data_IF_891519150168
#
_entry.id   IF_891519150168
#
_cell.length_a   1.000
_cell.length_b   1.000
_cell.length_c   1.000
_cell.angle_alpha   90.00
_cell.angle_beta   90.00
_cell.angle_gamma   90.00
#
_symmetry.space_group_name_H-M   'P 1'
#
loop_
_entity.id
_entity.type
_entity.pdbx_description
1 polymer ?
#
# COMPACT_ATOMS: atom_id res chain seq x y z
N UNK A 1 26.35 17.47 14.19
CA UNK A 1 25.51 17.70 14.00
C UNK A 1 25.56 17.57 12.83
N UNK A 2 24.41 16.22 13.30
CA UNK A 2 23.31 15.50 11.79
C UNK A 2 22.52 17.05 11.66
N UNK A 3 22.61 17.42 10.12
CA UNK A 3 21.19 18.14 9.74
C UNK A 3 20.18 17.43 10.12
N UNK A 4 19.07 17.86 10.68
CA UNK A 4 17.75 17.80 10.73
C UNK A 4 16.80 17.38 9.69
N UNK A 5 16.94 15.76 9.29
CA UNK A 5 16.57 15.65 8.26
C UNK A 5 15.10 15.57 8.47
N UNK A 6 14.12 16.72 7.93
CA UNK A 6 12.77 16.54 8.02
C UNK A 6 11.92 15.64 7.08
N UNK A 7 11.23 14.87 7.56
CA UNK A 7 10.55 13.69 6.84
C UNK A 7 9.21 14.34 6.64
N UNK A 8 9.63 14.47 5.24
CA UNK A 8 8.07 15.09 4.61
C UNK A 8 7.40 14.31 4.46
N UNK A 9 5.94 14.36 4.66
CA UNK A 9 4.75 13.64 4.55
C UNK A 9 4.20 13.61 2.56
N UNK A 10 4.41 11.99 2.40
CA UNK A 10 4.33 11.32 1.00
C UNK A 10 3.59 12.77 0.22
N UNK A 11 3.24 13.25 -0.69
CA UNK A 11 2.12 14.06 -1.31
C UNK A 11 1.13 12.66 -2.22
N UNK A 12 -0.03 12.82 -2.16
CA UNK A 12 -0.51 11.94 -3.04
C UNK A 12 -1.61 12.90 -4.07
N UNK A 13 -2.43 12.39 -5.20
CA UNK A 13 -2.92 12.83 -6.01
C UNK A 13 -4.12 12.35 -6.17
N UNK A 14 -4.37 11.16 -5.52
CA UNK A 14 -5.24 10.75 -5.09
C UNK A 14 -6.41 10.95 -4.25
N UNK A 15 -7.70 11.31 -4.15
CA UNK A 15 -8.13 12.05 -2.63
C UNK A 15 -8.06 10.82 -1.74
N UNK A 16 -7.95 9.73 -1.74
CA UNK A 16 -8.12 8.47 -0.94
C UNK A 16 -6.95 8.19 -0.77
N UNK A 17 -7.05 7.86 0.76
CA UNK A 17 -5.16 7.86 1.56
C UNK A 17 -5.28 6.08 2.12
N UNK A 18 -6.57 5.28 2.00
CA UNK A 18 -6.56 4.34 2.18
C UNK A 18 -6.05 3.00 1.84
N UNK A 19 -5.17 3.13 0.96
CA UNK A 19 -4.68 2.54 -0.01
C UNK A 19 -2.73 2.05 0.57
N UNK A 20 -2.53 3.00 1.36
CA UNK A 20 -1.00 3.16 2.11
C UNK A 20 -1.21 3.00 3.47
N UNK A 21 -0.89 1.88 4.30
CA UNK A 21 -0.61 1.77 5.92
C UNK A 21 0.74 2.73 5.97
N UNK A 22 0.40 2.78 7.58
CA UNK A 22 1.69 3.69 8.01
C UNK A 22 2.91 3.26 8.10
N UNK A 23 3.25 1.80 7.67
CA UNK A 23 5.01 1.84 7.58
C UNK A 23 4.87 1.66 6.05
N UNK A 24 4.31 2.14 5.02
CA UNK A 24 4.07 2.42 3.70
C UNK A 24 4.46 3.70 3.42
N UNK A 25 3.76 4.26 4.23
CA UNK A 25 3.92 6.18 4.55
C UNK A 25 5.03 6.21 4.52
N UNK A 26 5.48 6.08 5.93
CA UNK A 26 7.23 6.29 6.53
C UNK A 26 7.95 5.79 5.51
N UNK A 27 8.10 4.40 4.68
CA UNK A 27 8.62 4.19 3.44
C UNK A 27 8.88 5.38 2.27
N UNK A 28 7.22 5.95 2.10
CA UNK A 28 7.30 6.80 0.86
C UNK A 28 7.83 8.14 1.68
N UNK A 29 8.01 8.16 2.49
CA UNK A 29 8.36 9.62 2.95
C UNK A 29 9.96 9.52 3.15
N UNK A 30 10.40 8.32 3.33
CA UNK A 30 11.92 8.08 3.31
C UNK A 30 12.66 8.14 1.99
N UNK A 31 11.93 7.86 1.33
CA UNK A 31 12.03 7.99 -0.37
C UNK A 31 12.11 9.23 -0.64
N UNK A 32 11.13 10.53 -0.59
CA UNK A 32 10.62 11.48 -1.05
C UNK A 32 11.95 12.72 -0.41
N UNK A 33 12.05 11.95 0.95
CA UNK A 33 12.74 13.04 1.46
C UNK A 33 14.61 12.99 0.77
N UNK A 34 14.68 11.64 0.11
CA UNK A 34 16.18 11.93 -0.56
C UNK A 34 15.46 12.58 -2.18
N UNK A 35 14.48 12.95 -2.60
CA UNK A 35 14.16 13.83 -3.62
C UNK A 35 13.66 12.82 -4.87
N UNK A 36 13.57 11.83 -4.71
CA UNK A 36 13.06 10.57 -5.01
C UNK A 36 11.40 10.41 -5.28
N UNK A 37 10.90 10.31 -6.69
CA UNK A 37 9.57 9.94 -6.66
C UNK A 37 8.82 8.59 -6.13
N UNK A 38 8.42 8.47 -5.11
CA UNK A 38 7.99 6.79 -4.37
C UNK A 38 6.76 6.36 -5.39
N UNK A 39 6.06 7.00 -5.65
CA UNK A 39 5.34 6.44 -6.78
C UNK A 39 5.32 5.30 -7.51
N UNK A 40 6.33 5.02 -7.97
CA UNK A 40 6.78 3.47 -8.29
C UNK A 40 6.47 1.92 -8.15
N UNK A 41 6.81 2.77 -6.60
CA UNK A 41 6.14 1.21 -5.52
C UNK A 41 4.90 0.46 -6.01
N UNK A 42 3.93 1.33 -6.62
CA UNK A 42 2.63 1.16 -6.61
C UNK A 42 2.16 0.84 -8.54
N UNK A 43 3.58 0.90 -9.14
CA UNK A 43 3.65 0.79 -10.79
C UNK A 43 2.60 -0.56 -11.16
N UNK A 44 2.74 -1.66 -10.42
CA UNK A 44 2.04 -2.86 -11.00
C UNK A 44 1.19 -3.34 -9.67
N UNK A 45 0.81 -2.46 -9.16
CA UNK A 45 -0.70 -3.00 -7.92
C UNK A 45 -1.60 -3.08 -8.57
N UNK A 46 -1.88 -4.54 -9.41
CA UNK A 46 -2.97 -5.01 -9.89
C UNK A 46 -3.37 -6.18 -9.53
N UNK A 47 -4.41 -6.54 -9.27
CA UNK A 47 -4.60 -7.76 -8.67
C UNK A 47 -6.00 -8.26 -8.55
N UNK A 48 -6.67 -9.75 -9.22
CA UNK A 48 -7.59 -10.54 -8.61
C UNK A 48 -7.52 -11.78 -8.68
N UNK A 49 -6.98 -12.42 -7.48
CA UNK A 49 -7.02 -14.54 -8.14
C UNK A 49 -7.91 -14.36 -7.57
N UNK A 50 -8.33 -15.76 -8.38
CA UNK A 50 -10.07 -16.26 -7.80
C UNK A 50 -10.02 -17.97 -8.22
N UNK A 51 -9.84 -19.09 -7.34
CA UNK A 51 -9.73 -20.49 -7.51
C UNK A 51 -11.18 -20.83 -7.06
N UNK A 52 -11.97 -20.29 -6.21
CA UNK A 52 -13.20 -20.77 -5.92
C UNK A 52 -14.02 -19.59 -5.34
N UNK A 53 -15.47 -20.12 -4.53
CA UNK A 53 -16.17 -18.77 -4.18
C UNK A 53 -15.80 -18.96 -2.88
N UNK A 54 -15.14 -19.76 -2.16
CA UNK A 54 -14.21 -19.84 -1.12
C UNK A 54 -12.48 -18.93 -1.05
N UNK A 55 -12.24 -19.06 -2.12
CA UNK A 55 -10.64 -19.03 -2.33
C UNK A 55 -10.86 -17.53 -3.49
N UNK A 56 -10.62 -16.36 -3.01
CA UNK A 56 -10.57 -15.16 -4.06
C UNK A 56 -9.70 -14.17 -2.92
N UNK A 57 -8.79 -13.58 -3.86
CA UNK A 57 -7.43 -12.23 -2.70
C UNK A 57 -7.48 -11.82 -4.30
N UNK A 58 -6.43 -10.34 -3.50
CA UNK A 58 -5.81 -9.66 -4.71
C UNK A 58 -4.47 -10.07 -5.48
N UNK A 59 -3.74 -11.21 -4.67
CA UNK A 59 -3.08 -11.98 -5.45
C UNK A 59 -2.85 -13.03 -5.39
N UNK A 60 -2.00 -14.38 -6.19
CA UNK A 60 -1.70 -15.69 -5.93
C UNK A 60 -1.29 -15.81 -4.12
N UNK A 61 -1.52 -17.00 -3.80
CA UNK A 61 -1.14 -16.92 -2.47
C UNK A 61 0.15 -17.13 -1.68
N UNK A 62 1.39 -17.83 -2.67
CA UNK A 62 2.62 -17.51 -3.02
C UNK A 62 3.06 -16.35 -3.45
N UNK A 63 2.06 -15.53 -3.98
CA UNK A 63 2.68 -14.28 -4.80
C UNK A 63 2.91 -12.98 -3.63
N UNK A 64 4.76 -12.70 -3.62
CA UNK A 64 5.03 -11.32 -2.56
C UNK A 64 4.26 -10.08 -2.86
N UNK A 65 3.91 -9.30 -1.89
CA UNK A 65 3.36 -8.10 -2.25
C UNK A 65 4.32 -6.86 -3.44
N UNK A 66 3.50 -6.63 -4.30
CA UNK A 66 4.72 -6.05 -5.35
C UNK A 66 5.01 -4.90 -4.53
N UNK A 67 4.64 -3.84 -4.03
CA UNK A 67 5.29 -3.21 -3.03
C UNK A 67 6.69 -3.20 -2.32
N UNK A 68 6.92 -4.42 -1.72
CA UNK A 68 8.29 -4.39 -1.57
C UNK A 68 8.45 -5.31 -2.75
N UNK A 69 8.49 -6.15 -3.25
CA UNK A 69 9.45 -6.28 -4.40
C UNK A 69 10.05 -4.86 -5.16
N UNK A 70 8.98 -4.04 -5.40
CA UNK A 70 9.09 -2.86 -5.88
C UNK A 70 10.10 -1.53 -5.28
N UNK A 71 10.32 -2.01 -4.02
CA UNK A 71 11.17 -1.30 -2.79
C UNK A 71 12.50 -1.85 -2.96
N UNK A 72 12.62 -2.92 -3.54
CA UNK A 72 14.22 -3.71 -3.77
C UNK A 72 14.39 -3.56 -5.20
N UNK A 73 13.58 -3.64 -6.21
CA UNK A 73 13.61 -3.95 -7.57
C UNK A 73 14.12 -2.56 -7.73
N UNK A 74 13.15 -1.86 -7.49
CA UNK A 74 13.63 -0.29 -8.21
C UNK A 74 14.06 0.53 -7.51
N UNK A 75 14.37 0.64 -6.30
CA UNK A 75 14.80 1.42 -5.35
C UNK A 75 16.14 1.02 -4.82
N UNK A 76 16.93 -0.60 -5.13
CA UNK A 76 17.85 -0.81 -4.56
C UNK A 76 17.67 -1.21 -2.88
N UNK A 77 16.26 -0.95 -2.20
CA UNK A 77 16.49 -0.73 -0.63
C UNK A 77 16.11 -1.63 0.12
N UNK A 78 17.22 -1.95 0.83
CA UNK A 78 17.44 -3.80 1.79
C UNK A 78 17.25 -2.70 3.23
N UNK A 79 16.09 -3.94 3.54
CA UNK A 79 15.87 -3.66 4.85
C UNK A 79 16.75 -4.63 6.03
N UNK A 80 17.25 -4.15 6.74
CA UNK A 80 17.73 -4.63 8.22
C UNK A 80 16.88 -4.84 9.41
N UNK A 81 16.60 -6.01 9.34
CA UNK A 81 15.82 -6.08 10.39
C UNK A 81 16.41 -6.21 11.77
N UNK A 82 15.38 -5.51 12.90
CA UNK A 82 16.05 -5.84 14.40
C UNK A 82 15.06 -6.28 15.51
N UNK A 83 14.82 -7.78 15.44
CA UNK A 83 14.11 -8.35 15.61
C UNK A 83 14.77 -8.66 17.62
N UNK A 84 13.22 -9.03 18.16
CA UNK A 84 14.19 -9.08 19.84
C UNK A 84 15.29 -7.80 20.07
N UNK A 85 15.36 -7.14 19.59
CA UNK A 85 16.32 -5.68 20.54
C UNK A 85 15.64 -5.40 21.10
N UNK A 86 16.37 -4.64 22.46
CA UNK A 86 15.75 -3.48 23.46
C UNK A 86 15.58 -2.15 22.47
N UNK A 87 14.50 -1.25 23.10
CA UNK A 87 15.23 0.28 22.76
C UNK A 87 16.27 0.98 22.99
N UNK A 88 17.20 0.66 23.78
CA UNK A 88 18.01 1.40 24.48
C UNK A 88 19.45 1.00 23.23
N UNK A 89 19.47 -0.32 23.43
CA UNK A 89 20.30 -0.80 21.85
C UNK A 89 20.17 -0.54 20.98
N UNK A 90 18.70 0.00 20.47
CA UNK A 90 18.44 0.64 18.72
C UNK A 90 18.89 2.15 19.37
N UNK A 91 18.86 3.16 20.09
CA UNK A 91 18.68 4.03 20.37
C UNK A 91 20.22 4.54 20.74
N UNK A 92 21.44 3.62 20.92
CA UNK A 92 22.43 4.03 21.08
C UNK A 92 23.27 3.20 19.96
N UNK A 93 23.39 1.86 19.43
CA UNK A 93 24.22 1.03 18.27
C UNK A 93 23.79 2.22 16.85
N UNK A 94 21.82 1.83 16.44
CA UNK A 94 21.66 2.16 15.28
C UNK A 94 21.55 3.58 15.31
N UNK A 95 20.40 4.30 16.41
CA UNK A 95 20.37 6.00 15.91
C UNK A 95 21.57 6.83 16.11
N UNK A 96 22.07 6.55 17.32
CA UNK A 96 23.13 7.75 17.93
C UNK A 96 24.11 7.10 16.77
N UNK A 97 24.89 6.33 17.31
CA UNK A 97 26.35 5.73 16.63
C UNK A 97 26.17 5.52 15.09
N UNK A 98 25.62 5.40 14.74
CA UNK A 98 25.48 4.85 13.02
C UNK A 98 24.77 6.20 12.56
N UNK A 99 23.82 6.72 13.34
CA UNK A 99 23.20 7.87 12.53
C UNK A 99 22.12 7.57 11.16
N UNK A 100 21.74 6.14 12.07
CA UNK A 100 20.45 5.80 10.90
C UNK A 100 19.12 6.24 11.91
N UNK A 101 18.30 5.87 10.71
CA UNK A 101 16.75 6.27 11.38
C UNK A 101 16.32 5.01 11.31
N UNK A 102 15.29 4.33 12.26
CA UNK A 102 14.75 3.38 12.05
C UNK A 102 13.29 3.48 12.19
N UNK A 103 11.85 2.58 11.77
CA UNK A 103 10.83 2.27 11.87
C UNK A 103 10.75 1.33 13.17
N UNK A 104 10.03 1.76 13.46
CA UNK A 104 9.41 0.76 15.11
C UNK A 104 8.24 0.32 14.66
N UNK A 105 7.66 -0.97 14.92
CA UNK A 105 6.87 -1.36 15.55
C UNK A 105 6.12 -2.10 17.11
N UNK A 106 4.84 -0.89 17.24
CA UNK A 106 4.54 -1.06 18.47
C UNK A 106 3.18 -1.13 18.85
N UNK A 107 2.92 -1.40 20.13
CA UNK A 107 1.63 -0.85 20.09
C UNK A 107 0.83 0.07 20.64
N UNK A 108 0.31 0.76 19.72
CA UNK A 108 -0.89 2.35 19.76
C UNK A 108 -1.15 2.49 20.63
N UNK A 109 -1.49 1.65 21.32
CA UNK A 109 -2.42 2.11 23.11
C UNK A 109 -1.44 3.01 23.47
N UNK A 110 -0.02 3.28 23.80
CA UNK A 110 0.58 4.23 24.80
C UNK A 110 0.93 5.07 23.67
N UNK A 111 0.82 5.50 22.38
CA UNK A 111 0.74 6.74 21.90
C UNK A 111 0.31 8.10 22.25
N UNK A 112 0.70 9.02 23.12
CA UNK A 112 -0.26 10.19 23.71
C UNK A 112 -0.79 10.75 22.53
N UNK A 113 -0.11 10.80 21.18
CA UNK A 113 -0.64 11.85 20.05
C UNK A 113 -2.06 11.12 19.04
N UNK A 114 -2.39 9.76 19.53
CA UNK A 114 -3.38 9.36 18.57
C UNK A 114 -4.50 9.46 19.65
N UNK A 115 -5.01 10.51 19.68
CA UNK A 115 -6.26 10.75 20.03
C UNK A 115 -7.75 9.94 20.03
N UNK A 116 -7.29 8.85 19.07
CA UNK A 116 -8.61 7.85 19.01
C UNK A 116 -7.89 6.34 19.62
N UNK A 117 -6.97 6.29 19.37
CA UNK A 117 -6.16 4.92 19.83
C UNK A 117 -5.47 5.15 21.76
N UNK A 118 -5.18 5.97 21.89
CA UNK A 118 -4.05 6.44 22.81
C UNK A 118 -5.08 5.77 24.28
N UNK A 119 -4.82 4.86 25.15
CA UNK A 119 -5.20 4.11 25.98
C UNK A 119 -6.91 3.25 25.72
N UNK A 120 -7.34 3.16 24.58
CA UNK A 120 -8.58 3.05 24.43
C UNK A 120 -8.30 1.73 22.83
N UNK A 121 -7.56 1.18 22.45
CA UNK A 121 -7.50 0.57 21.50
C UNK A 121 -5.83 0.16 21.33
N UNK A 122 -6.24 -1.63 21.29
CA UNK A 122 -4.48 -2.44 21.36
C UNK A 122 -4.44 -2.47 20.01
N UNK A 123 -3.27 -2.01 18.66
CA UNK A 123 -3.02 -2.42 17.53
C UNK A 123 -2.00 -2.01 17.14
N UNK A 124 -1.25 -2.44 16.36
CA UNK A 124 -0.04 -2.50 15.75
C UNK A 124 0.09 -1.32 14.66
N UNK A 125 1.06 -0.35 15.11
CA UNK A 125 1.50 0.87 14.57
C UNK A 125 2.85 0.88 14.20
N UNK A 126 3.26 1.79 13.44
CA UNK A 126 4.49 2.15 12.76
C UNK A 126 4.70 3.83 12.93
N UNK A 127 6.16 3.75 13.73
CA UNK A 127 6.74 4.82 13.61
C UNK A 127 8.13 5.34 13.37
N UNK A 128 8.47 6.29 13.10
CA UNK A 128 9.83 6.45 12.50
C UNK A 128 10.75 7.64 13.63
N UNK A 129 11.90 6.59 13.72
CA UNK A 129 12.71 7.03 15.05
C UNK A 129 13.55 7.89 13.83
N UNK A 130 14.07 9.07 14.25
CA UNK A 130 15.08 9.74 13.26
C UNK A 130 16.37 10.42 14.24
N UNK A 131 16.13 10.79 15.62
CA UNK A 131 17.34 10.87 16.22
C UNK A 131 16.97 10.40 17.86
N UNK A 132 18.40 10.31 18.78
CA UNK A 132 18.38 10.35 19.63
C UNK A 132 18.94 11.37 20.88
N UNK A 133 18.24 11.79 21.70
CA UNK A 133 18.86 12.30 23.00
C UNK A 133 19.46 11.87 24.11
N UNK A 134 20.64 11.43 24.23
CA UNK A 134 20.97 10.62 25.82
C UNK A 134 21.12 11.85 27.07
N UNK A 135 20.72 13.11 26.94
CA UNK A 135 20.74 13.70 27.78
C UNK A 135 19.56 13.83 28.30
N UNK A 136 18.48 14.11 27.96
CA UNK A 136 17.54 14.55 27.82
C UNK A 136 16.47 12.89 28.02
N UNK A 137 16.88 11.86 27.41
CA UNK A 137 16.29 10.91 27.33
C UNK A 137 15.11 10.49 26.35
N UNK A 138 15.38 11.09 25.52
CA UNK A 138 14.07 11.28 24.31
C UNK A 138 14.47 10.83 22.69
N UNK A 139 13.70 10.45 21.84
CA UNK A 139 13.48 10.02 20.81
C UNK A 139 13.08 11.28 20.38
N UNK A 140 13.56 11.61 18.99
CA UNK A 140 12.73 12.14 17.67
C UNK A 140 11.70 11.06 16.85
N UNK A 141 10.45 11.55 17.27
CA UNK A 141 9.42 10.78 16.61
C UNK A 141 8.71 11.39 15.42
N UNK A 142 8.65 10.63 14.04
CA UNK A 142 7.90 11.33 13.00
C UNK A 142 6.41 9.62 13.00
N UNK A 143 5.58 10.43 12.93
CA UNK A 143 4.25 9.60 12.60
C UNK A 143 3.26 10.49 11.73
N UNK A 144 2.59 9.67 10.90
CA UNK A 144 1.80 10.29 9.83
C UNK A 144 0.41 9.93 9.89
N UNK A 145 0.27 9.17 11.09
CA UNK A 145 -1.32 8.37 11.34
C UNK A 145 -1.62 7.85 12.45
N UNK A 146 -1.65 8.92 14.23
CA UNK A 146 -1.61 10.20 13.53
C UNK A 146 -0.21 11.26 12.78
N UNK A 147 -0.42 12.42 12.61
CA UNK A 147 0.33 13.50 12.29
C UNK A 147 0.95 13.89 13.48
N UNK A 148 2.73 13.54 13.94
CA UNK A 148 3.22 13.91 14.92
C UNK A 148 4.88 13.98 14.44
N UNK A 149 4.85 15.34 14.84
CA UNK A 149 6.44 15.18 15.23
C UNK A 149 7.18 15.76 15.76
N UNK A 150 8.27 15.19 17.03
CA UNK A 150 8.33 16.21 17.63
C UNK A 150 9.46 15.15 18.17
N UNK A 151 9.93 15.55 19.76
CA UNK A 151 10.90 15.11 20.91
C UNK A 151 10.13 13.83 22.09
N UNK A 152 9.49 12.92 21.66
CA UNK A 152 9.23 12.21 23.05
C UNK A 152 10.14 11.26 24.25
N UNK A 153 9.95 11.10 25.22
CA UNK A 153 10.32 10.41 26.57
C UNK A 153 10.82 9.26 26.07
N UNK A 154 12.03 8.81 26.01
CA UNK A 154 12.53 7.33 25.77
C UNK A 154 11.26 6.16 26.74
N UNK A 155 10.59 6.35 27.48
CA UNK A 155 10.13 5.76 28.72
C UNK A 155 8.49 5.12 27.88
N UNK A 156 8.31 6.45 26.83
CA UNK A 156 6.83 6.60 26.31
C UNK A 156 6.65 5.43 25.05
N UNK A 157 8.08 5.15 24.58
CA UNK A 157 8.29 5.14 23.16
C UNK A 157 8.58 3.53 23.55
N UNK A 158 9.41 3.44 24.96
CA UNK A 158 10.24 2.08 25.24
C UNK A 158 8.40 1.15 25.84
N UNK A 159 7.52 1.54 26.34
CA UNK A 159 6.39 1.47 26.73
C UNK A 159 5.33 0.81 25.24
N UNK A 160 5.28 1.84 24.53
CA UNK A 160 4.76 1.66 22.98
C UNK A 160 5.63 0.52 22.48
N UNK A 161 6.77 0.18 22.09
CA UNK A 161 7.97 -0.95 21.68
C UNK A 161 7.63 -2.13 22.05
N UNK A 162 7.59 -2.30 24.03
CA UNK A 162 7.72 -3.30 24.11
C UNK A 162 5.97 -3.82 24.48
N UNK A 163 5.26 -3.31 24.19
CA UNK A 163 3.25 -3.27 24.33
C UNK A 163 3.54 -3.95 22.88
N UNK A 164 4.08 -3.87 22.13
CA UNK A 164 4.41 -4.50 20.64
C UNK A 164 4.09 -6.37 20.82
N UNK A 165 5.11 -6.31 21.91
CA UNK A 165 5.92 -7.87 22.19
C UNK A 165 4.39 -8.69 21.92
N UNK A 166 3.11 -8.44 22.67
CA UNK A 166 1.92 -9.07 23.03
C UNK A 166 1.44 -9.56 21.61
N UNK A 167 1.37 -8.65 20.88
CA UNK A 167 0.89 -8.44 19.45
C UNK A 167 1.49 -9.30 18.39
N UNK A 168 2.70 -8.92 18.15
CA UNK A 168 4.29 -9.53 17.50
C UNK A 168 5.23 -10.87 17.94
N UNK A 169 4.38 -11.34 18.66
CA UNK A 169 5.30 -12.08 19.93
C UNK A 169 6.99 -11.63 20.06
N UNK A 170 7.13 -10.49 19.43
CA UNK A 170 8.71 -10.05 19.75
C UNK A 170 8.59 -8.50 19.92
N UNK A 171 9.66 -7.81 20.40
CA UNK A 171 10.22 -6.31 19.36
C UNK A 171 10.49 -6.45 18.21
N UNK A 172 9.77 -5.35 16.91
CA UNK A 172 10.20 -5.51 15.79
C UNK A 172 10.15 -3.47 15.24
N UNK A 173 11.76 -3.55 14.69
CA UNK A 173 12.26 -2.52 13.84
C UNK A 173 12.75 -2.74 12.79
N UNK A 174 13.03 -1.74 11.97
CA UNK A 174 14.14 -2.25 11.14
C UNK A 174 14.78 -0.92 10.46
N UNK A 175 15.68 -0.78 10.01
CA UNK A 175 16.40 0.21 8.66
C UNK A 175 15.75 0.09 7.25
N UNK A 176 16.22 1.19 6.57
CA UNK A 176 16.09 0.85 5.22
C UNK A 176 17.70 1.75 4.73
N UNK A 177 18.25 0.95 3.65
CA UNK A 177 19.14 1.56 3.20
C UNK A 177 18.93 2.67 2.21
N UNK A 178 19.89 3.33 1.41
CA UNK A 178 19.54 4.72 0.45
C UNK A 178 18.66 4.04 -0.36
N UNK A 179 17.92 4.86 -0.88
CA UNK A 179 17.27 4.60 -2.32
C UNK A 179 18.22 5.14 -3.22
N UNK A 180 18.02 4.02 -4.48
CA UNK A 180 18.85 4.35 -5.66
C UNK A 180 17.44 4.18 -6.74
N UNK A 181 17.38 5.31 -7.16
CA UNK A 181 16.10 5.16 -8.53
C UNK A 181 16.91 5.69 -9.67
N UNK A 182 16.83 5.11 -10.84
CA UNK A 182 17.47 5.22 -12.33
C UNK A 182 16.37 5.13 -12.81
N UNK A 183 15.13 6.15 -13.22
CA UNK A 183 14.11 5.75 -13.89
C UNK A 183 14.78 5.60 -15.47
N UNK A 184 14.44 4.17 -16.01
CA UNK A 184 15.09 4.26 -17.28
C UNK A 184 13.63 3.69 -18.15
N UNK A 185 13.92 3.58 -19.35
CA UNK A 185 12.69 3.66 -20.17
C UNK A 185 11.95 1.87 -19.91
N UNK A 186 12.63 0.92 -20.06
CA UNK A 186 12.79 -0.20 -20.04
C UNK A 186 12.18 -0.86 -18.60
N UNK A 187 12.73 0.35 -17.37
CA UNK A 187 11.74 0.11 -15.88
C UNK A 187 10.85 0.69 -16.05
N UNK A 188 9.80 1.55 -16.87
CA UNK A 188 8.38 1.63 -17.29
C UNK A 188 8.08 0.60 -18.08
N UNK A 189 8.24 0.10 -19.02
CA UNK A 189 7.83 -0.61 -19.71
C UNK A 189 7.94 -2.19 -19.17
N UNK A 190 8.55 -2.38 -18.33
CA UNK A 190 8.87 -3.80 -17.87
C UNK A 190 7.69 -3.69 -16.48
N UNK A 191 7.27 -2.68 -15.95
CA UNK A 191 6.18 -1.98 -15.02
C UNK A 191 4.69 -2.17 -15.80
N UNK A 192 4.70 -1.39 -16.80
CA UNK A 192 3.21 -1.43 -17.49
C UNK A 192 3.43 -3.10 -17.94
N UNK A 193 4.67 -3.92 -18.38
CA UNK A 193 4.03 -4.93 -18.89
C UNK A 193 3.89 -5.80 -17.37
N UNK A 194 4.06 -5.68 -16.33
CA UNK A 194 3.83 -6.58 -14.94
C UNK A 194 2.26 -6.07 -14.90
N UNK A 195 1.89 -5.09 -15.06
CA UNK A 195 0.35 -4.30 -14.23
C UNK A 195 -0.58 -4.90 -15.81
N UNK A 196 -0.31 -5.11 -17.15
CA UNK A 196 -1.32 -5.52 -18.29
C UNK A 196 -1.17 -6.98 -17.88
N UNK A 197 -0.23 -7.83 -17.60
CA UNK A 197 -0.40 -9.59 -17.14
C UNK A 197 -1.19 -9.56 -16.03
N UNK A 198 -0.80 -8.40 -15.19
CA UNK A 198 -2.33 -8.90 -13.54
C UNK A 198 -3.47 -8.25 -14.39
N UNK A 199 -3.72 -7.72 -14.84
CA UNK A 199 -5.24 -7.42 -15.26
C UNK A 199 -5.80 -7.96 -16.38
N UNK A 200 -4.83 -8.85 -16.89
CA UNK A 200 -5.34 -9.62 -17.65
C UNK A 200 -5.48 -11.41 -16.95
N UNK A 201 -4.67 -11.52 -16.00
CA UNK A 201 -5.02 -12.53 -15.12
C UNK A 201 -6.35 -12.60 -14.61
N UNK A 202 -6.41 -10.97 -13.99
CA UNK A 202 -7.33 -10.36 -12.79
C UNK A 202 -8.65 -10.76 -13.43
N UNK A 203 -8.37 -10.40 -15.12
CA UNK A 203 -10.14 -10.31 -15.76
C UNK A 203 -10.57 -12.12 -16.34
N UNK A 204 -9.44 -12.67 -16.32
CA UNK A 204 -10.10 -14.13 -16.22
C UNK A 204 -10.39 -14.66 -15.18
N UNK A 205 -9.95 -14.55 -13.94
CA UNK A 205 -10.46 -14.73 -12.62
C UNK A 205 -12.18 -14.11 -12.63
N UNK A 206 -11.84 -13.08 -12.57
CA UNK A 206 -13.36 -12.25 -12.71
C UNK A 206 -14.79 -12.91 -13.54
N UNK A 207 -14.25 -13.41 -14.45
CA UNK A 207 -15.44 -14.27 -15.68
C UNK A 207 -15.33 -15.46 -14.66
N UNK A 208 -14.52 -15.76 -14.32
CA UNK A 208 -14.43 -17.12 -13.29
C UNK A 208 -15.23 -17.05 -12.55
N UNK A 209 -15.34 -15.83 -11.68
CA UNK A 209 -15.92 -15.75 -10.42
C UNK A 209 -17.13 -16.01 -11.14
N UNK A 210 -17.65 -14.71 -11.94
CA UNK A 210 -19.16 -14.63 -12.29
C UNK A 210 -19.53 -15.45 -12.85
N UNK A 211 -18.93 -16.64 -13.76
CA UNK A 211 -19.51 -17.92 -13.87
C UNK A 211 -20.14 -19.00 -12.93
N UNK A 212 -18.80 -19.06 -11.79
CA UNK A 212 -19.33 -19.74 -11.31
C UNK A 212 -20.69 -19.50 -9.65
N UNK A 213 -20.96 -18.14 -9.76
CA UNK A 213 -22.58 -17.90 -9.65
C UNK A 213 -23.35 -17.95 -10.21
N UNK A 214 -23.49 -18.64 -11.14
CA UNK A 214 -24.82 -19.29 -12.29
C UNK A 214 -25.21 -20.46 -11.24
N UNK A 215 -24.67 -21.00 -10.27
CA UNK A 215 -24.89 -22.41 -9.55
C UNK A 215 -25.78 -21.57 -8.06
N UNK A 216 -25.43 -20.61 -7.99
CA UNK A 216 -25.61 -19.84 -6.28
C UNK A 216 -27.11 -19.26 -6.66
N UNK A 217 -28.07 -19.29 -5.05
CA UNK A 217 -29.21 -18.40 -5.26
C UNK A 217 -28.97 -17.93 -4.03
N UNK A 218 -27.92 -17.78 -2.92
CA UNK A 218 -27.52 -16.71 -2.13
C UNK A 218 -26.47 -16.73 -2.09
N UNK A 219 -25.16 -15.47 -1.37
CA UNK A 219 -24.01 -15.23 -1.38
C UNK A 219 -23.65 -14.98 0.25
N UNK A 220 -24.83 -14.88 1.17
CA UNK A 220 -24.90 -14.68 2.59
C UNK A 220 -23.24 -15.00 3.33
N UNK A 221 -23.37 -16.24 3.02
CA UNK A 221 -22.08 -16.83 3.81
C UNK A 221 -21.07 -16.26 3.30
N UNK A 222 -20.70 -15.79 1.59
CA UNK A 222 -19.52 -15.70 0.99
C UNK A 222 -18.96 -14.37 1.96
N UNK A 223 -19.48 -13.05 2.14
CA UNK A 223 -19.66 -12.31 2.21
C UNK A 223 -18.13 -11.90 3.61
N UNK A 224 -18.34 -12.51 4.00
CA UNK A 224 -17.43 -12.53 5.46
C UNK A 224 -15.79 -13.34 4.98
N UNK A 225 -15.79 -14.48 3.95
CA UNK A 225 -14.67 -14.57 3.72
C UNK A 225 -14.03 -13.41 1.94
N UNK A 226 -14.85 -12.79 1.66
CA UNK A 226 -14.93 -11.97 0.99
C UNK A 226 -14.29 -10.07 0.74
N UNK A 227 -15.01 -10.40 2.49
CA UNK A 227 -14.45 -8.89 2.87
C UNK A 227 -12.95 -8.03 3.06
N UNK A 228 -12.27 -8.55 3.24
CA UNK A 228 -10.93 -8.46 3.69
C UNK A 228 -9.96 -8.32 2.17
N UNK A 229 -10.28 -9.54 1.39
CA UNK A 229 -9.94 -9.40 0.29
C UNK A 229 -10.21 -8.31 -1.13
N UNK A 230 -11.44 -8.25 -0.85
CA UNK A 230 -12.12 -7.17 -1.43
C UNK A 230 -11.45 -5.51 -1.01
N UNK A 231 -11.17 -5.45 -0.05
CA UNK A 231 -10.07 -4.40 0.43
C UNK A 231 -9.31 -4.09 -0.14
N UNK A 232 -8.78 -5.32 0.03
CA UNK A 232 -6.79 -5.12 -0.59
C UNK A 232 -7.31 -5.04 -2.19
N UNK A 233 -8.10 -5.56 -2.93
CA UNK A 233 -8.53 -5.70 -3.96
C UNK A 233 -8.88 -4.27 -4.63
N UNK A 234 -9.50 -3.08 -3.81
CA UNK A 234 -9.60 -1.86 -4.35
C UNK A 234 -8.41 -0.75 -3.71
N UNK A 235 -7.71 -1.20 -2.76
CA UNK A 235 -6.56 -0.70 -2.48
C UNK A 235 -5.54 -0.73 -3.57
N UNK A 236 -5.25 -1.99 -4.40
CA UNK A 236 -4.28 -1.82 -5.29
C UNK A 236 -4.64 -1.11 -6.55
N UNK A 237 -5.80 -1.03 -6.86
CA UNK A 237 -6.20 -0.05 -7.82
C UNK A 237 -6.69 1.36 -7.54
N UNK A 238 -6.37 1.46 -6.45
CA UNK A 238 -6.31 3.08 -5.64
C UNK A 238 -4.85 3.63 -5.90
N UNK A 239 -3.78 2.69 -5.12
CA UNK A 239 -2.52 2.13 -5.84
C UNK A 239 -2.17 2.68 -7.20
N UNK A 240 -2.39 1.94 -8.00
CA UNK A 240 -1.74 1.97 -9.15
C UNK A 240 -2.47 3.22 -9.91
N UNK A 241 -3.82 3.58 -9.73
CA UNK A 241 -4.18 5.01 -10.22
C UNK A 241 -3.11 6.22 -9.50
N UNK A 242 -2.59 5.79 -8.37
CA UNK A 242 -1.68 7.18 -7.73
C UNK A 242 -0.39 7.21 -8.50
N UNK A 243 -0.33 5.95 -9.41
CA UNK A 243 0.70 5.78 -9.94
C UNK A 243 0.72 6.58 -11.73
N UNK A 244 -0.73 6.15 -12.45
CA UNK A 244 -0.65 7.05 -13.40
C UNK A 244 -1.23 8.40 -13.50
N UNK A 245 -1.94 8.89 -11.99
CA UNK A 245 -1.95 10.30 -11.95
C UNK A 245 -0.35 10.58 -11.72
N UNK A 246 0.90 10.06 -10.60
CA UNK A 246 1.64 10.96 -10.79
C UNK A 246 2.44 11.28 -12.13
N UNK A 247 2.35 10.00 -13.09
CA UNK A 247 2.85 9.82 -14.22
C UNK A 247 2.58 11.67 -14.88
N UNK A 248 1.21 11.85 -14.85
CA UNK A 248 0.42 12.62 -15.18
C UNK A 248 0.80 13.90 -14.69
N UNK A 249 1.18 14.07 -13.66
CA UNK A 249 1.26 15.09 -13.05
C UNK A 249 3.12 15.98 -13.59
N UNK A 250 4.25 14.93 -13.74
CA UNK A 250 5.17 14.83 -14.19
C UNK A 250 5.34 14.69 -15.79
N UNK A 251 4.64 15.83 -16.61
CA UNK A 251 5.24 15.71 -17.74
C UNK A 251 6.91 15.91 -18.44
N UNK A 252 7.52 16.27 -17.80
CA UNK A 252 8.94 16.11 -17.78
C UNK A 252 8.89 14.45 -18.12
N UNK A 253 8.97 13.62 -17.43
CA UNK A 253 8.49 12.41 -18.11
C UNK A 253 8.12 12.04 -19.08
N UNK A 254 8.78 12.04 -19.74
CA UNK A 254 8.58 12.10 -21.07
C UNK A 254 7.21 10.80 -22.02
N UNK A 255 6.57 10.19 -20.72
CA UNK A 255 5.68 9.31 -20.71
C UNK A 255 4.32 9.80 -20.30
N UNK A 256 3.76 10.55 -19.82
CA UNK A 256 3.15 11.51 -19.11
C UNK A 256 2.19 11.89 -20.10
N UNK A 257 2.20 12.29 -21.37
CA UNK A 257 1.51 12.80 -22.56
C UNK A 257 1.05 11.65 -23.36
N UNK A 258 1.51 10.23 -23.23
CA UNK A 258 0.70 8.90 -23.80
C UNK A 258 -0.73 8.77 -22.78
N UNK A 259 -0.14 8.68 -21.65
CA UNK A 259 -1.83 8.31 -21.14
C UNK A 259 -2.94 9.02 -21.38
N UNK A 260 -3.75 8.31 -21.95
CA UNK A 260 -5.65 8.89 -22.55
C UNK A 260 -5.99 9.38 -21.24
N UNK A 261 -6.74 10.28 -21.14
CA UNK A 261 -7.60 10.75 -20.14
C UNK A 261 -9.07 9.67 -19.47
N UNK A 262 -9.02 9.21 -21.07
CA UNK A 262 -10.28 7.81 -21.32
C UNK A 262 -9.79 6.94 -20.07
N UNK A 263 -8.25 6.65 -20.49
CA UNK A 263 -7.70 5.63 -19.46
C UNK A 263 -8.05 5.63 -17.80
N UNK A 264 -7.55 7.16 -17.63
CA UNK A 264 -7.43 7.39 -15.99
C UNK A 264 -9.24 8.07 -15.55
N UNK A 265 -10.36 7.99 -16.57
CA UNK A 265 -11.92 7.92 -16.10
C UNK A 265 -11.81 6.20 -15.79
N UNK A 266 -11.78 5.49 -16.96
CA UNK A 266 -11.73 4.10 -16.96
C UNK A 266 -11.71 3.45 -15.53
N UNK A 267 -10.24 4.28 -15.12
CA UNK A 267 -9.46 3.54 -13.72
C UNK A 267 -10.19 4.01 -12.60
N UNK A 268 -10.79 5.44 -12.69
CA UNK A 268 -11.26 6.44 -11.45
C UNK A 268 -12.51 5.82 -11.63
N UNK A 269 -13.74 4.95 -12.23
CA UNK A 269 -14.53 4.79 -12.70
C UNK A 269 -14.62 3.07 -11.98
N UNK A 270 -13.47 2.06 -12.17
CA UNK A 270 -13.53 1.01 -11.91
C UNK A 270 -13.63 0.84 -10.64
N UNK A 271 -12.15 1.83 -9.59
CA UNK A 271 -11.74 1.59 -8.38
C UNK A 271 -13.24 1.98 -7.82
N UNK A 272 -13.85 3.11 -7.84
CA UNK A 272 -15.40 3.45 -7.36
C UNK A 272 -16.21 2.31 -7.33
N UNK A 273 -16.43 1.57 -8.43
CA UNK A 273 -17.35 0.44 -8.87
C UNK A 273 -17.17 -0.50 -7.30
N UNK A 274 -15.65 -1.06 -7.72
CA UNK A 274 -15.19 -1.85 -6.71
C UNK A 274 -15.84 -1.61 -5.27
N UNK A 275 -14.93 -0.22 -4.73
CA UNK A 275 -15.64 0.20 -3.70
C UNK A 275 -17.12 -0.10 -3.37
N UNK A 276 -17.79 0.89 -4.23
CA UNK A 276 -19.30 0.73 -4.01
C UNK A 276 -19.75 -0.91 -4.01
N UNK A 277 -19.35 -2.10 -4.81
CA UNK A 277 -19.32 -3.72 -4.61
C UNK A 277 -19.41 -3.74 -3.34
N UNK A 278 -18.29 -4.04 -3.17
CA UNK A 278 -17.39 -4.17 -1.24
C UNK A 278 -18.67 -3.62 -0.56
N UNK A 279 -18.68 -2.34 -0.21
CA UNK A 279 -19.63 -1.71 0.62
C UNK A 279 -21.27 -1.53 0.29
N UNK A 280 -21.55 -2.43 -0.75
CA UNK A 280 -22.91 -2.85 -1.07
C UNK A 280 -23.03 -4.42 -0.52
N UNK A 281 -22.10 -5.12 -0.58
CA UNK A 281 -22.32 -6.64 -0.40
C UNK A 281 -22.19 -6.32 1.24
N UNK A 282 -21.76 -5.36 1.83
CA UNK A 282 -21.58 -5.45 3.71
C UNK A 282 -23.29 -5.01 3.96
N UNK A 283 -23.82 -4.25 3.15
CA UNK A 283 -25.32 -3.56 3.39
C UNK A 283 -26.71 -4.53 3.26
N UNK A 284 -26.31 -5.45 1.91
CA UNK A 284 -27.08 -6.44 1.52
C UNK A 284 -26.84 -7.81 2.86
N UNK A 285 -25.72 -8.11 3.30
CA UNK A 285 -25.40 -9.16 4.33
C UNK A 285 -26.61 -8.53 5.48
N UNK A 286 -26.29 -7.56 6.04
CA UNK A 286 -27.05 -7.01 7.15
C UNK A 286 -28.49 -6.80 6.78
N UNK A 287 -28.70 -6.79 5.93
CA UNK A 287 -30.68 -7.19 5.36
C UNK A 287 -30.95 -8.72 5.34
N UNK A 288 -30.11 -9.37 5.76
CA UNK A 288 -29.57 -11.06 5.86
C UNK A 288 -30.19 -11.84 4.40
N UNK A 289 -30.05 -11.21 3.18
CA UNK A 289 -30.35 -11.86 2.04
C UNK A 289 -29.08 -10.94 1.37
N UNK A 290 -28.29 -11.92 0.11
CA UNK A 290 -27.49 -11.37 -0.84
C UNK A 290 -27.75 -11.91 -1.63
N UNK A 291 -28.71 -11.74 -2.84
CA UNK A 291 -29.00 -12.67 -3.42
C UNK A 291 -27.73 -12.51 -5.32
N UNK A 292 -27.69 -13.64 -6.10
CA UNK A 292 -26.78 -14.42 -6.58
C UNK A 292 -26.77 -12.98 -7.64
N UNK A 293 -27.85 -12.36 -8.13
CA UNK A 293 -28.43 -11.90 -9.30
C UNK A 293 -28.40 -10.15 -9.13
N UNK A 294 -28.25 -9.24 -7.79
CA UNK A 294 -27.37 -8.53 -7.34
C UNK A 294 -25.96 -8.58 -7.43
N UNK A 295 -25.14 -9.52 -7.33
CA UNK A 295 -23.83 -9.38 -7.18
C UNK A 295 -22.82 -9.67 -8.74
N UNK A 296 -23.63 -10.80 -9.35
CA UNK A 296 -23.99 -10.62 -10.90
C UNK A 296 -24.15 -9.48 -11.91
N UNK A 297 -25.18 -8.70 -11.51
CA UNK A 297 -25.44 -7.50 -11.84
C UNK A 297 -24.28 -6.35 -11.72
N UNK A 298 -23.91 -6.38 -10.22
CA UNK A 298 -22.32 -5.23 -10.86
C UNK A 298 -21.22 -5.69 -11.07
N UNK A 299 -20.94 -6.78 -10.89
CA UNK A 299 -19.70 -8.09 -11.66
C UNK A 299 -19.76 -7.72 -13.12
N UNK A 300 -20.75 -7.55 -13.91
CA UNK A 300 -20.66 -7.68 -15.51
C UNK A 300 -20.40 -6.05 -15.87
N UNK A 301 -20.75 -4.97 -15.44
CA UNK A 301 -19.87 -3.47 -15.82
C UNK A 301 -18.54 -3.51 -15.20
N UNK A 302 -18.11 -4.27 -14.32
CA UNK A 302 -16.79 -4.11 -14.09
C UNK A 302 -15.83 -4.88 -14.52
N UNK A 303 -16.35 -5.89 -15.35
CA UNK A 303 -15.92 -6.99 -16.19
C UNK A 303 -15.40 -6.21 -17.59
N UNK A 304 -16.53 -5.65 -18.10
CA UNK A 304 -16.26 -4.63 -19.17
C UNK A 304 -15.25 -3.54 -18.72
N UNK A 305 -15.28 -3.00 -18.01
CA UNK A 305 -14.02 -1.92 -17.52
C UNK A 305 -12.63 -2.38 -17.76
N UNK A 306 -12.70 -3.99 -17.03
CA UNK A 306 -11.40 -4.20 -16.93
C UNK A 306 -10.92 -4.58 -17.88
N UNK A 307 -11.39 -5.28 -19.05
CA UNK A 307 -11.36 -5.41 -20.10
C UNK A 307 -10.77 -3.87 -21.12
N UNK A 308 -11.26 -3.12 -20.79
CA UNK A 308 -11.32 -1.70 -21.52
C UNK A 308 -9.93 -1.04 -20.90
N UNK A 309 -9.62 -1.03 -19.53
CA UNK A 309 -8.40 -1.06 -18.97
C UNK A 309 -7.20 -2.16 -19.58
N UNK A 310 -7.46 -3.41 -19.70
CA UNK A 310 -6.70 -4.05 -20.14
C UNK A 310 -6.28 -3.97 -21.53
N UNK A 311 -6.80 -2.93 -22.23
CA UNK A 311 -6.71 -2.77 -23.77
C UNK A 311 -6.51 -1.53 -23.89
N UNK A 312 -6.79 -0.33 -22.71
CA UNK A 312 -6.06 0.85 -22.74
C UNK A 312 -3.99 0.84 -22.39
N UNK A 313 -4.47 -0.14 -21.80
CA UNK A 313 -2.87 -0.18 -20.90
C UNK A 313 -2.13 -1.11 -22.20
N UNK A 314 -2.54 -1.63 -22.96
CA UNK A 314 -1.57 -2.47 -24.29
C UNK A 314 -1.53 -1.81 -25.29
N UNK A 315 -2.21 -0.68 -25.37
CA UNK A 315 -2.27 0.35 -26.27
C UNK A 315 -0.54 1.43 -25.99
N UNK A 316 -1.36 1.51 -24.64
CA UNK A 316 -0.07 2.35 -24.15
C UNK A 316 1.81 1.71 -23.98
N UNK A 317 1.48 0.26 -23.79
CA UNK A 317 2.78 -0.16 -23.77
C UNK A 317 3.31 -0.10 -25.53
N UNK A 318 2.25 -1.12 -26.42
CA UNK A 318 2.74 -0.77 -27.38
C UNK A 318 3.41 0.87 -28.43
N UNK A 319 3.10 1.52 -27.70
CA UNK A 319 3.13 3.34 -28.68
C UNK A 319 4.58 3.32 -27.32
N UNK A 320 4.57 3.03 -26.28
CA UNK A 320 6.21 3.13 -25.60
C UNK A 320 7.28 2.26 -26.06
N UNK A 321 6.51 1.24 -26.49
CA UNK A 321 7.74 0.26 -27.54
C UNK A 321 8.16 0.92 -28.64
N UNK A 322 7.01 1.75 -29.38
CA UNK A 322 7.93 2.38 -30.83
C UNK A 322 8.45 3.04 -30.93
N UNK A 323 8.70 4.46 -29.59
CA UNK A 323 9.49 5.24 -29.56
C UNK A 323 11.08 5.15 -29.49
N UNK A 324 11.80 5.00 -30.37
CA UNK A 324 13.05 4.97 -30.63
C UNK A 324 13.69 5.95 -29.85
#
# INVERSE_FOLDING_TARGET
MTQDVLFARPQLYTAGTHFIDCTEFLICSSIKTRGLPFHWLFSDNWGFSYRSLTDLSALEPDEPLPFWMNLEKLYGMKQTQHHGRTLEELAEEVILARGSTVILTGDIWDIPWSTICYRQTHMNHDILITGYNPRDRELYVVDFVPDFAGWVSFDVIDAFFTGGIELNGSTYGFELSAPQLAPERDMLLGQLSSAHARIQAGLAGLQRLYADLDGQDDCTGLIDIWWNPLKQIVAFRESFQEFLLFLRHHPQLALASAIPESTLETLETLTSKWFSFRNNLKKLQMKGQVPVTQIRSRLAPMIGLEADLLNDIGILLATLSQKE
#
